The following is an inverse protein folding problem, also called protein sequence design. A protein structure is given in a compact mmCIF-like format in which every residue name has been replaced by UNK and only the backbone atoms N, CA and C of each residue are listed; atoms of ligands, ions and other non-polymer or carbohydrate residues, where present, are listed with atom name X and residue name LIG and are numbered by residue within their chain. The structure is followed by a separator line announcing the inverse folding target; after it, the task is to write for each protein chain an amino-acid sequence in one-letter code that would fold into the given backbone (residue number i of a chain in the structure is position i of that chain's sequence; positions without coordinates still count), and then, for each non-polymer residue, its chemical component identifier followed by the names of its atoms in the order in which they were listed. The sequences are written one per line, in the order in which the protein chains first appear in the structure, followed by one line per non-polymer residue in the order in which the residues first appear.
data_IF_950886908569
#
_entry.id   IF_950886908569
#
_cell.length_a   1.000
_cell.length_b   1.000
_cell.length_c   1.000
_cell.angle_alpha   90.00
_cell.angle_beta   90.00
_cell.angle_gamma   90.00
#
_symmetry.space_group_name_H-M   'P 1'
#
loop_
_entity.id
_entity.type
_entity.pdbx_description
1 polymer ?
#
# COMPACT_ATOMS: atom_id res chain seq x y z
N UNK A 1 38.54 31.64 2.28
CA UNK A 1 37.36 30.80 3.51
C UNK A 1 36.52 29.67 2.41
N UNK A 2 37.12 28.57 2.59
CA UNK A 2 36.13 27.64 1.84
C UNK A 2 34.57 27.51 2.96
N UNK A 3 33.57 27.88 2.10
CA UNK A 3 32.26 27.67 2.21
C UNK A 3 32.16 25.85 2.80
N UNK A 4 32.02 25.77 4.36
CA UNK A 4 31.64 24.80 4.98
C UNK A 4 30.22 24.25 4.18
N UNK A 5 30.15 23.20 3.55
CA UNK A 5 29.16 22.61 2.71
C UNK A 5 28.22 22.63 3.33
N UNK A 6 27.07 23.26 3.91
CA UNK A 6 25.90 22.41 5.63
C UNK A 6 26.31 21.00 5.14
N UNK A 7 26.10 20.09 5.68
CA UNK A 7 25.69 18.73 5.45
C UNK A 7 24.21 18.80 5.43
N UNK A 8 23.39 18.30 4.63
CA UNK A 8 22.00 17.50 4.90
C UNK A 8 21.70 16.44 5.45
N UNK A 9 20.66 16.67 6.42
CA UNK A 9 20.67 15.62 7.24
C UNK A 9 19.00 14.85 6.97
N UNK A 10 19.09 13.66 6.91
CA UNK A 10 18.02 13.15 6.35
C UNK A 10 17.67 11.81 7.43
N UNK A 11 16.56 11.96 8.35
CA UNK A 11 16.02 11.02 9.02
C UNK A 11 15.10 10.21 8.57
N UNK A 12 15.28 9.10 8.82
CA UNK A 12 14.40 8.04 8.60
C UNK A 12 14.23 7.38 10.25
N UNK A 13 12.51 6.98 10.31
CA UNK A 13 12.05 6.87 11.72
C UNK A 13 11.43 5.73 12.10
N UNK A 14 12.22 4.66 12.72
CA UNK A 14 11.99 3.26 13.60
C UNK A 14 12.57 1.88 12.29
N UNK A 15 12.16 0.86 13.25
CA UNK A 15 12.99 -0.17 12.26
C UNK A 15 11.85 -0.62 11.18
N UNK A 16 10.93 -0.44 11.11
CA UNK A 16 10.31 -1.23 10.04
C UNK A 16 10.50 -0.62 8.71
N UNK A 17 10.41 -1.73 7.48
CA UNK A 17 10.74 -1.28 5.93
C UNK A 17 12.07 -0.71 6.08
N UNK A 18 12.76 -1.67 6.54
CA UNK A 18 14.27 -0.94 6.58
C UNK A 18 15.24 -1.27 5.23
N UNK A 19 14.67 -1.38 4.22
CA UNK A 19 15.42 -1.30 3.18
C UNK A 19 14.89 -0.29 2.51
N UNK A 20 14.38 0.80 2.96
CA UNK A 20 13.86 1.78 2.35
C UNK A 20 15.24 2.64 2.91
N UNK A 21 15.81 2.89 4.17
CA UNK A 21 16.69 3.39 4.35
C UNK A 21 18.26 2.73 3.97
N UNK A 22 18.31 1.24 3.92
CA UNK A 22 19.24 0.94 3.43
C UNK A 22 19.68 1.33 2.04
N UNK A 23 18.59 1.47 0.65
CA UNK A 23 18.70 1.53 -0.43
C UNK A 23 18.98 2.88 -0.55
N UNK A 24 18.25 4.53 0.40
CA UNK A 24 18.40 5.58 0.21
C UNK A 24 19.90 5.96 0.23
N UNK A 25 20.71 5.62 1.50
CA UNK A 25 21.78 5.04 2.41
C UNK A 25 22.83 4.82 1.04
N UNK A 26 22.44 3.46 0.46
CA UNK A 26 23.22 3.03 -0.92
C UNK A 26 23.06 3.80 -1.64
N UNK A 27 22.21 4.59 -2.59
CA UNK A 27 22.20 6.03 -3.44
C UNK A 27 22.97 6.89 -3.03
N UNK A 28 23.17 7.22 -1.74
CA UNK A 28 23.27 8.58 -1.17
C UNK A 28 24.75 8.66 -1.07
N UNK A 29 25.27 7.62 -0.70
CA UNK A 29 26.70 7.06 -0.52
C UNK A 29 28.23 7.35 -0.87
N UNK A 30 27.76 7.92 -1.87
CA UNK A 30 28.76 8.81 -3.05
C UNK A 30 29.21 10.19 -2.88
N UNK A 31 28.60 10.75 -1.72
CA UNK A 31 27.38 12.08 -1.67
C UNK A 31 28.04 12.41 -0.17
N UNK A 32 28.83 13.30 -0.28
CA UNK A 32 29.84 13.31 1.16
C UNK A 32 28.95 14.18 1.96
N UNK A 33 28.08 14.91 1.27
CA UNK A 33 27.41 16.28 2.10
C UNK A 33 25.70 16.08 2.50
N UNK A 34 25.45 14.54 2.12
CA UNK A 34 24.23 14.39 2.54
C UNK A 34 24.27 13.30 3.81
N UNK A 35 23.89 13.40 4.89
CA UNK A 35 23.67 12.23 6.02
C UNK A 35 22.29 11.50 6.30
N UNK A 36 22.74 10.38 6.28
CA UNK A 36 21.34 9.37 6.37
C UNK A 36 21.34 8.49 7.58
N UNK A 37 20.71 8.69 8.31
CA UNK A 37 20.28 8.10 9.48
C UNK A 37 18.45 7.42 9.96
N UNK A 38 19.04 6.03 10.32
CA UNK A 38 17.52 5.43 11.05
C UNK A 38 17.77 5.53 12.44
N UNK A 39 16.53 5.89 12.77
CA UNK A 39 16.89 5.59 14.64
C UNK A 39 15.27 5.35 15.10
N UNK A 40 15.38 4.84 16.31
CA UNK A 40 14.02 4.26 16.87
C UNK A 40 13.34 5.46 17.44
N UNK A 41 11.81 5.02 17.20
CA UNK A 41 10.73 5.73 17.77
C UNK A 41 10.84 6.72 18.56
N UNK A 42 11.66 6.37 19.40
CA UNK A 42 11.73 6.95 20.42
C UNK A 42 12.48 8.18 20.64
N UNK A 43 13.50 8.30 20.20
CA UNK A 43 14.56 8.83 19.98
C UNK A 43 14.22 10.06 19.12
N UNK A 44 13.24 9.78 18.27
CA UNK A 44 12.93 11.17 17.09
C UNK A 44 12.80 12.34 18.03
N UNK A 45 11.43 12.45 18.70
CA UNK A 45 11.46 13.84 19.61
C UNK A 45 12.46 14.44 19.75
N UNK A 46 13.85 13.81 20.93
CA UNK A 46 15.00 14.39 21.47
C UNK A 46 15.95 14.84 19.96
N UNK A 47 15.68 14.30 18.80
CA UNK A 47 17.08 14.06 17.75
C UNK A 47 16.43 15.24 16.29
N UNK A 48 15.11 15.22 16.08
CA UNK A 48 14.15 15.65 15.00
C UNK A 48 14.69 17.47 14.73
N UNK A 49 14.95 18.27 15.85
CA UNK A 49 15.20 18.86 15.46
C UNK A 49 16.81 19.82 14.66
N UNK A 50 17.33 18.83 14.77
CA UNK A 50 18.81 18.60 14.02
C UNK A 50 19.18 18.17 12.12
N UNK A 51 17.17 17.80 11.87
CA UNK A 51 17.52 17.36 10.69
C UNK A 51 16.51 18.17 10.09
N UNK A 52 16.86 17.93 8.20
CA UNK A 52 16.50 18.97 7.30
C UNK A 52 15.09 17.87 6.87
N UNK A 53 15.41 16.82 6.71
CA UNK A 53 14.36 16.32 6.16
C UNK A 53 13.55 14.85 6.78
N UNK A 54 12.84 14.33 6.83
CA UNK A 54 12.45 12.77 7.57
C UNK A 54 11.36 12.37 6.30
N UNK A 55 11.69 10.88 6.64
CA UNK A 55 11.04 10.09 6.08
C UNK A 55 10.17 9.46 7.28
N UNK A 56 8.79 9.64 7.82
CA UNK A 56 7.88 8.80 8.76
C UNK A 56 7.75 7.77 8.65
N UNK A 57 7.94 6.62 7.77
CA UNK A 57 7.18 5.56 7.46
C UNK A 57 5.95 5.21 8.20
N UNK A 58 5.89 4.36 9.20
CA UNK A 58 4.85 4.11 10.43
C UNK A 58 4.67 4.65 10.89
N UNK A 59 5.80 6.23 11.45
CA UNK A 59 5.39 7.20 12.20
C UNK A 59 4.55 7.95 12.35
N UNK A 60 3.79 8.24 13.71
CA UNK A 60 2.58 9.42 13.61
C UNK A 60 3.43 10.58 13.86
N UNK A 61 3.46 11.80 13.08
CA UNK A 61 4.16 12.83 13.44
C UNK A 61 2.78 13.73 13.55
N UNK A 62 2.60 13.83 14.49
CA UNK A 62 1.58 14.82 15.83
C UNK A 62 2.38 16.24 15.39
N UNK A 63 0.96 17.31 15.69
CA UNK A 63 1.78 18.55 15.81
C UNK A 63 2.63 18.90 17.43
N UNK A 64 2.69 17.74 18.48
CA UNK A 64 3.97 18.13 19.55
C UNK A 64 5.53 17.69 18.80
N UNK A 65 5.31 16.37 17.76
CA UNK A 65 6.90 16.24 17.76
C UNK A 65 6.89 17.24 16.54
N UNK A 66 6.33 17.49 15.86
CA UNK A 66 6.45 18.69 14.52
C UNK A 66 7.18 19.89 15.34
N UNK A 67 6.81 20.21 16.26
CA UNK A 67 7.20 21.62 17.18
C UNK A 67 8.59 21.64 17.58
N UNK A 68 9.17 20.72 17.76
CA UNK A 68 10.58 20.37 17.87
C UNK A 68 11.15 20.25 16.48
N UNK A 69 10.76 20.48 15.57
CA UNK A 69 11.70 20.24 14.12
C UNK A 69 12.30 21.21 14.01
N UNK A 70 13.14 22.30 14.32
CA UNK A 70 13.24 23.32 14.13
C UNK A 70 13.96 23.98 12.44
N UNK A 71 14.75 22.80 12.45
CA UNK A 71 15.96 22.67 10.88
C UNK A 71 14.79 22.10 9.71
N UNK A 72 13.81 21.15 9.73
CA UNK A 72 13.08 20.56 9.60
C UNK A 72 12.34 21.60 7.69
N UNK A 73 12.92 21.12 6.59
CA UNK A 73 12.66 21.66 5.37
C UNK A 73 11.19 20.94 4.76
N UNK A 74 11.50 19.57 5.04
CA UNK A 74 10.45 18.50 4.17
C UNK A 74 10.49 17.04 5.16
N UNK A 75 9.10 16.95 4.94
CA UNK A 75 8.51 15.41 5.44
C UNK A 75 7.92 14.94 4.24
N UNK A 76 9.01 13.78 3.76
CA UNK A 76 8.32 13.18 2.27
C UNK A 76 8.22 11.68 2.86
N UNK A 77 6.78 11.06 2.75
CA UNK A 77 6.39 9.78 3.51
C UNK A 77 7.04 9.06 2.18
N UNK A 78 7.39 7.57 2.59
CA UNK A 78 7.88 6.43 1.73
C UNK A 78 6.55 5.80 1.19
N UNK A 79 6.03 6.58 0.20
CA UNK A 79 5.25 5.89 -0.47
C UNK A 79 3.55 7.13 -0.39
N UNK A 80 1.93 6.09 -0.45
CA UNK A 80 1.12 7.27 -1.17
C UNK A 80 0.60 7.45 -0.05
N UNK A 81 0.46 7.13 1.14
CA UNK A 81 -0.08 7.02 2.96
C UNK A 81 0.02 8.23 3.30
N UNK A 82 -0.67 9.31 3.80
CA UNK A 82 -0.20 10.56 4.62
C UNK A 82 -1.30 10.34 6.31
N UNK A 83 -1.90 9.47 6.69
CA UNK A 83 -2.58 9.12 7.48
C UNK A 83 -1.96 9.19 8.63
N UNK A 84 -0.37 9.14 8.96
CA UNK A 84 0.38 9.28 10.09
C UNK A 84 0.67 11.01 9.98
N UNK A 85 0.91 12.10 9.28
CA UNK A 85 1.19 13.03 9.22
C UNK A 85 0.36 14.24 9.49
N UNK A 86 0.44 15.42 10.38
CA UNK A 86 -0.51 16.54 10.86
C UNK A 86 -0.02 17.54 10.03
N UNK A 87 -0.46 17.31 8.81
CA UNK A 87 -0.07 18.24 7.56
C UNK A 87 -0.62 19.90 8.19
N UNK A 88 -1.41 19.84 8.59
CA UNK A 88 -1.93 21.11 8.78
C UNK A 88 -0.42 21.91 10.15
N UNK A 89 -0.31 21.06 11.12
CA UNK A 89 0.84 21.50 12.10
C UNK A 89 2.42 21.43 10.99
N UNK A 90 2.11 20.69 9.98
CA UNK A 90 3.72 21.14 9.32
C UNK A 90 3.65 22.59 8.79
N UNK A 91 2.24 22.63 8.23
CA UNK A 91 2.41 23.79 7.47
C UNK A 91 2.23 25.34 7.93
N UNK A 92 1.74 25.40 9.39
CA UNK A 92 2.12 26.21 10.85
C UNK A 92 3.93 26.03 10.94
N UNK A 93 4.55 25.58 10.69
CA UNK A 93 6.16 25.67 11.00
C UNK A 93 6.53 25.91 9.71
N UNK A 94 5.92 26.11 8.70
CA UNK A 94 6.86 26.31 7.78
C UNK A 94 7.56 24.99 6.72
N UNK A 95 6.93 23.77 7.14
CA UNK A 95 7.43 22.86 6.87
C UNK A 95 6.79 21.81 5.54
N UNK A 96 6.90 21.50 3.90
CA UNK A 96 6.64 21.02 3.02
C UNK A 96 6.34 19.68 3.25
N UNK A 97 5.00 19.15 2.76
CA UNK A 97 4.78 17.75 3.01
C UNK A 97 4.63 17.46 1.92
N UNK A 98 5.01 16.56 1.65
CA UNK A 98 5.52 15.49 0.29
C UNK A 98 5.13 14.05 0.45
N UNK A 99 4.26 13.42 -0.79
CA UNK A 99 4.61 11.74 -0.84
C UNK A 99 5.18 11.31 -2.06
N UNK A 100 5.92 10.57 -2.29
CA UNK A 100 6.78 9.11 -3.06
C UNK A 100 5.15 9.77 -4.33
N UNK A 101 5.21 10.17 -5.61
CA UNK A 101 4.37 9.24 -6.97
C UNK A 101 3.98 8.18 -6.86
N UNK A 102 2.70 7.73 -7.06
CA UNK A 102 2.18 6.84 -7.29
C UNK A 102 2.62 5.77 -8.61
N UNK A 103 3.32 6.90 -9.51
CA UNK A 103 3.34 6.39 -10.93
C UNK A 103 4.88 6.80 -10.67
N UNK A 104 5.90 5.21 -11.88
CA UNK A 104 7.14 5.78 -12.00
C UNK A 104 7.93 4.37 -11.28
N UNK A 105 7.28 4.31 -10.05
CA UNK A 105 8.46 3.55 -9.14
C UNK A 105 8.18 2.29 -9.07
N UNK A 106 7.07 1.63 -9.71
CA UNK A 106 7.04 0.19 -9.63
C UNK A 106 6.09 -0.20 -8.54
N UNK A 107 5.91 0.90 -7.61
CA UNK A 107 4.80 0.42 -6.26
C UNK A 107 3.78 -0.72 -6.67
N UNK A 108 2.80 0.17 -7.75
CA UNK A 108 1.62 -0.13 -8.19
C UNK A 108 1.58 -1.54 -8.47
N UNK A 109 2.78 -1.52 -8.89
CA UNK A 109 2.57 -2.96 -10.17
C UNK A 109 2.89 -4.22 -9.52
N UNK A 110 4.31 -3.87 -7.70
CA UNK A 110 4.39 -5.21 -7.15
C UNK A 110 3.37 -5.11 -6.42
N UNK A 111 2.31 -4.19 -5.75
CA UNK A 111 1.12 -4.17 -5.20
C UNK A 111 0.15 -5.07 -5.80
N UNK A 112 -0.02 -4.80 -6.98
CA UNK A 112 -1.06 -5.77 -7.68
C UNK A 112 -0.49 -7.23 -7.78
N UNK A 113 0.71 -7.68 -8.10
CA UNK A 113 1.20 -8.78 -7.82
C UNK A 113 0.71 -9.53 -6.36
N UNK A 114 1.46 -8.92 -5.52
CA UNK A 114 0.92 -9.61 -4.39
C UNK A 114 -0.61 -9.89 -4.03
N UNK A 115 -1.65 -8.90 -4.47
CA UNK A 115 -2.89 -9.30 -4.53
C UNK A 115 -3.39 -10.49 -5.42
N UNK A 116 -2.51 -10.92 -6.51
CA UNK A 116 -2.60 -11.78 -7.76
C UNK A 116 -2.00 -13.23 -6.97
N UNK A 117 -0.89 -13.08 -6.39
CA UNK A 117 -0.31 -14.36 -4.91
C UNK A 117 -1.44 -14.59 -4.43
N UNK A 118 -2.10 -13.41 -3.86
CA UNK A 118 -3.18 -13.53 -2.12
C UNK A 118 -4.41 -14.58 -2.78
N UNK A 119 -4.49 -14.37 -4.42
CA UNK A 119 -5.53 -14.76 -5.02
C UNK A 119 -5.64 -16.17 -5.28
N UNK A 120 -4.26 -16.20 -6.05
CA UNK A 120 -3.91 -18.03 -6.05
C UNK A 120 -3.77 -18.40 -4.96
N UNK A 121 -2.96 -18.21 -4.16
CA UNK A 121 -2.70 -18.83 -2.83
C UNK A 121 -4.10 -19.34 -1.79
N UNK A 122 -5.24 -18.35 -2.32
CA UNK A 122 -6.69 -18.97 -1.77
C UNK A 122 -7.24 -20.13 -2.43
N UNK A 123 -6.80 -19.92 -3.75
CA UNK A 123 -7.48 -20.89 -4.90
C UNK A 123 -7.19 -22.19 -4.89
N UNK A 124 -5.74 -21.74 -4.74
CA UNK A 124 -4.93 -23.02 -4.92
C UNK A 124 -5.07 -24.08 -3.20
N UNK A 125 -5.83 -23.27 -2.34
CA UNK A 125 -5.47 -23.93 -0.65
C UNK A 125 -4.24 -23.70 -0.25
N UNK A 126 -3.28 -22.89 -0.63
CA UNK A 126 -1.82 -22.98 -0.01
C UNK A 126 -1.41 -23.40 1.23
N UNK A 127 -2.18 -23.59 2.38
CA UNK A 127 -1.94 -24.13 3.63
C UNK A 127 -2.70 -25.17 3.81
N UNK A 128 -3.27 -25.56 3.21
CA UNK A 128 -3.59 -27.24 3.38
C UNK A 128 -2.59 -28.11 2.32
N UNK A 129 -1.90 -27.70 0.76
CA UNK A 129 -0.89 -27.91 0.34
C UNK A 129 0.42 -28.06 1.10
N UNK A 130 1.09 -27.02 1.93
CA UNK A 130 2.05 -27.16 3.06
C UNK A 130 1.40 -28.64 3.87
N UNK A 131 0.32 -28.59 4.31
CA UNK A 131 -0.39 -29.95 5.06
C UNK A 131 0.04 -31.19 4.74
N UNK A 132 -0.35 -31.00 3.06
CA UNK A 132 -0.16 -32.59 2.13
C UNK A 132 1.21 -32.48 2.28
N UNK A 133 2.28 -31.75 1.88
CA UNK A 133 3.35 -31.67 1.74
C UNK A 133 4.27 -32.52 2.92
N UNK A 134 3.77 -32.12 3.98
CA UNK A 134 4.23 -32.67 5.63
C UNK A 134 3.45 -33.93 5.62
N UNK A 135 2.46 -34.46 5.31
CA UNK A 135 1.67 -35.91 5.06
C UNK A 135 2.09 -36.92 4.36
N UNK A 136 2.67 -36.43 3.60
CA UNK A 136 2.85 -37.17 2.56
C UNK A 136 2.23 -37.52 1.81
N UNK A 137 0.99 -36.68 1.26
CA UNK A 137 0.10 -36.73 0.36
C UNK A 137 0.31 -36.34 -0.75
N UNK A 138 -0.23 -37.03 -1.76
CA UNK A 138 0.15 -36.97 -3.37
C UNK A 138 -0.79 -36.19 -3.89
N UNK A 139 -1.53 -35.46 -4.80
CA UNK A 139 -2.27 -34.88 -5.73
C UNK A 139 -3.51 -34.01 -5.32
N UNK A 140 -3.26 -33.79 -3.47
CA UNK A 140 -4.32 -33.21 -2.38
C UNK A 140 -3.63 -31.97 -2.19
N UNK A 141 -4.28 -30.67 -1.92
CA UNK A 141 -6.04 -30.69 -1.93
C UNK A 141 -6.12 -30.19 -3.61
N UNK A 142 -7.33 -30.72 -4.00
CA UNK A 142 -8.12 -30.24 -5.36
C UNK A 142 -8.22 -28.57 -4.82
N UNK A 143 -7.88 -28.13 -5.75
CA UNK A 143 -7.80 -26.23 -5.75
C UNK A 143 -8.98 -25.42 -7.09
N UNK A 144 -8.86 -24.38 -7.07
CA UNK A 144 -9.80 -23.83 -7.87
C UNK A 144 -8.85 -23.20 -8.61
N UNK A 145 -9.64 -22.46 -10.08
CA UNK A 145 -8.34 -21.51 -11.01
C UNK A 145 -9.17 -20.27 -11.36
N UNK A 146 -8.44 -19.55 -11.12
CA UNK A 146 -8.86 -18.03 -11.89
C UNK A 146 -9.51 -17.76 -12.82
N UNK A 147 -9.64 -18.93 -13.76
CA UNK A 147 -9.77 -18.64 -15.23
C UNK A 147 -11.46 -19.15 -14.91
N UNK A 148 -12.28 -17.74 -15.66
CA UNK A 148 -13.78 -17.55 -15.85
C UNK A 148 -14.11 -17.09 -14.53
N UNK A 149 -13.37 -16.34 -13.50
CA UNK A 149 -14.14 -16.21 -12.33
C UNK A 149 -14.42 -14.50 -12.83
N UNK A 150 -15.21 -13.67 -12.10
CA UNK A 150 -15.72 -12.25 -11.93
C UNK A 150 -14.82 -11.69 -10.45
N UNK A 151 -13.90 -10.86 -10.80
CA UNK A 151 -13.38 -9.78 -9.69
C UNK A 151 -13.67 -8.84 -9.94
N UNK A 152 -14.02 -8.19 -8.37
CA UNK A 152 -14.65 -7.02 -8.49
C UNK A 152 -13.16 -6.19 -7.99
N UNK A 153 -12.21 -5.03 -8.51
CA UNK A 153 -11.84 -4.18 -7.98
C UNK A 153 -12.34 -3.04 -7.55
N UNK A 154 -12.69 -2.71 -6.28
CA UNK A 154 -13.48 -1.90 -5.21
C UNK A 154 -12.30 -0.90 -5.00
N UNK A 155 -12.19 0.15 -5.65
CA UNK A 155 -11.34 1.52 -6.14
C UNK A 155 -10.12 1.22 -7.15
N UNK A 156 -10.37 1.62 -8.20
CA UNK A 156 -9.86 1.67 -9.73
C UNK A 156 -8.81 2.89 -9.61
N UNK A 157 -7.80 2.80 -8.50
CA UNK A 157 -6.80 3.86 -8.47
C UNK A 157 -5.81 2.81 -9.15
N UNK A 158 -4.10 3.53 -9.57
CA UNK A 158 -3.07 2.82 -10.00
C UNK A 158 -2.46 1.60 -9.82
N UNK A 159 -3.36 0.79 -8.13
CA UNK A 159 -2.82 -0.10 -8.13
C UNK A 159 -3.85 -1.30 -8.63
N UNK A 160 -5.46 -0.63 -8.65
CA UNK A 160 -6.24 -1.16 -9.66
C UNK A 160 -6.10 -1.48 -11.07
N UNK A 161 -5.70 0.21 -11.65
CA UNK A 161 -5.07 -0.41 -13.06
C UNK A 161 -4.02 -1.40 -13.55
N UNK A 162 -3.12 -1.10 -12.68
CA UNK A 162 -1.79 -1.89 -12.61
C UNK A 162 -2.40 -3.97 -12.01
N UNK A 163 -3.43 -4.10 -11.54
CA UNK A 163 -3.89 -5.28 -11.09
C UNK A 163 -4.67 -5.88 -11.86
N UNK A 164 -6.00 -4.88 -12.72
CA UNK A 164 -6.55 -5.49 -14.08
C UNK A 164 -5.57 -5.25 -15.04
N UNK A 165 -4.87 -5.15 -15.42
CA UNK A 165 -3.79 -5.16 -16.58
C UNK A 165 -3.18 -6.97 -16.50
N UNK A 166 -2.94 -7.23 -14.95
CA UNK A 166 -2.22 -8.82 -14.96
C UNK A 166 -3.34 -9.60 -15.04
N UNK A 167 -4.77 -9.36 -14.74
CA UNK A 167 -5.57 -10.12 -14.29
C UNK A 167 -6.26 -10.47 -15.88
N UNK A 168 -6.00 -9.31 -16.57
CA UNK A 168 -6.93 -9.64 -18.22
C UNK A 168 -6.63 -11.24 -18.60
N UNK A 169 -5.07 -11.67 -18.65
CA UNK A 169 -4.58 -12.84 -19.17
C UNK A 169 -5.17 -13.97 -18.77
N UNK A 170 -5.12 -13.93 -17.59
CA UNK A 170 -6.55 -15.41 -16.83
C UNK A 170 -7.62 -15.34 -17.32
N UNK A 171 -8.49 -14.42 -18.46
CA UNK A 171 -9.46 -14.69 -18.99
C UNK A 171 -11.07 -14.33 -17.68
N UNK A 172 -10.70 -13.82 -16.88
CA UNK A 172 -11.52 -13.42 -15.98
C UNK A 172 -12.53 -12.21 -16.56
N UNK A 173 -13.72 -11.93 -15.73
CA UNK A 173 -14.17 -10.28 -15.75
C UNK A 173 -14.33 -9.87 -15.05
N UNK A 174 -13.86 -8.09 -15.19
CA UNK A 174 -13.23 -7.40 -14.09
C UNK A 174 -14.26 -6.58 -14.01
N UNK A 175 -14.93 -6.39 -12.94
CA UNK A 175 -15.60 -5.27 -12.35
C UNK A 175 -14.98 -4.54 -11.84
N UNK A 176 -15.13 -3.19 -12.04
CA UNK A 176 -14.13 -2.25 -11.19
C UNK A 176 -15.27 -0.59 -10.29
N UNK A 177 -15.20 0.03 -9.54
CA UNK A 177 -15.67 1.61 -9.41
C UNK A 177 -14.75 2.12 -9.08
N UNK A 178 -15.07 3.44 -9.05
CA UNK A 178 -14.32 4.70 -9.41
C UNK A 178 -15.40 5.52 -8.75
N UNK A 179 -14.54 6.84 -8.16
CA UNK A 179 -15.50 8.21 -8.00
C UNK A 179 -15.39 9.22 -9.39
N UNK A 180 -14.58 9.39 -10.01
CA UNK A 180 -14.74 9.71 -11.75
C UNK A 180 -13.76 8.94 -12.48
N UNK A 181 -14.66 8.39 -13.42
CA UNK A 181 -14.03 8.09 -14.73
C UNK A 181 -13.28 8.74 -15.61
N UNK A 182 -13.74 10.00 -15.55
CA UNK A 182 -13.07 10.74 -16.70
C UNK A 182 -11.43 11.32 -16.20
N UNK A 183 -11.46 11.19 -15.07
CA UNK A 183 -9.61 11.51 -14.74
C UNK A 183 -8.55 10.67 -15.12
N UNK A 184 -8.95 9.39 -15.92
CA UNK A 184 -7.85 8.57 -16.03
C UNK A 184 -7.08 9.21 -17.48
N UNK A 185 -7.87 10.10 -18.45
CA UNK A 185 -7.14 10.43 -19.25
C UNK A 185 -5.97 11.57 -19.27
N UNK A 186 -5.81 11.66 -17.79
CA UNK A 186 -4.55 13.08 -17.86
C UNK A 186 -3.26 12.45 -16.98
N UNK A 187 -3.30 11.29 -16.80
CA UNK A 187 -2.24 10.97 -15.99
C UNK A 187 -1.63 9.43 -16.58
N UNK A 188 -0.12 10.02 -17.53
CA UNK A 188 0.70 9.17 -18.34
C UNK A 188 1.31 7.71 -18.05
N UNK A 189 0.05 6.94 -16.85
CA UNK A 189 0.42 5.50 -16.25
C UNK A 189 -0.33 4.60 -17.28
N UNK A 190 -0.32 4.96 -18.69
CA UNK A 190 -1.38 3.93 -19.59
C UNK A 190 -0.02 3.52 -20.86
N UNK A 191 0.60 2.76 -21.09
CA UNK A 191 0.89 3.10 -22.30
C UNK A 191 0.34 3.32 -23.55
N UNK A 192 0.83 3.80 -24.59
CA UNK A 192 0.30 4.36 -25.65
C UNK A 192 -1.19 4.19 -26.22
N UNK A 193 -1.09 2.45 -25.88
CA UNK A 193 -2.47 1.65 -26.93
C UNK A 193 -3.05 0.76 -25.50
N UNK A 194 -2.84 1.46 -24.51
CA UNK A 194 -4.16 0.90 -23.73
C UNK A 194 -5.04 1.58 -22.84
N UNK A 195 -6.35 1.54 -23.81
CA UNK A 195 -7.12 2.50 -23.12
C UNK A 195 -7.92 1.47 -21.71
N UNK A 196 -8.08 2.20 -20.83
CA UNK A 196 -9.06 2.15 -19.31
C UNK A 196 -10.29 1.70 -20.00
N UNK A 197 -10.18 1.42 -21.07
CA UNK A 197 -11.91 0.97 -21.68
C UNK A 197 -12.12 -0.55 -21.63
N UNK A 198 -10.65 -0.84 -22.35
CA UNK A 198 -10.38 -2.56 -22.33
C UNK A 198 -9.77 -3.22 -21.26
N UNK A 199 -9.84 -2.80 -20.28
CA UNK A 199 -9.17 -3.33 -19.01
C UNK A 199 -10.49 -4.09 -17.69
N UNK A 200 -10.92 -3.43 -18.33
CA UNK A 200 -12.52 -3.57 -17.17
C UNK A 200 -13.80 -3.59 -18.24
N UNK A 201 -14.17 -4.92 -17.89
CA UNK A 201 -15.84 -5.20 -18.68
C UNK A 201 -16.94 -4.36 -17.81
N UNK A 202 -17.03 -3.73 -16.51
CA UNK A 202 -17.72 -2.97 -16.02
C UNK A 202 -17.39 -1.93 -15.26
N UNK A 203 -17.75 -0.90 -15.35
CA UNK A 203 -17.12 0.27 -14.70
C UNK A 203 -18.28 0.50 -13.92
N UNK A 204 -18.57 1.27 -12.63
CA UNK A 204 -19.31 1.60 -11.82
C UNK A 204 -18.47 3.07 -10.42
N UNK A 205 -19.73 3.37 -9.60
CA UNK A 205 -19.74 4.55 -8.99
C UNK A 205 -19.66 3.80 -7.37
N UNK A 206 -19.48 4.90 -6.64
CA UNK A 206 -19.87 3.95 -5.04
C UNK A 206 -20.87 3.67 -4.92
N UNK A 207 -21.78 3.96 -5.50
CA UNK A 207 -23.38 3.45 -5.34
C UNK A 207 -23.54 2.00 -6.07
N UNK A 208 -22.65 1.22 -7.27
CA UNK A 208 -22.56 0.18 -7.30
C UNK A 208 -22.04 -0.74 -6.52
N UNK A 209 -21.36 -0.63 -5.42
CA UNK A 209 -20.55 -1.54 -4.96
C UNK A 209 -21.48 -2.81 -4.11
N UNK A 210 -22.61 -2.62 -3.61
CA UNK A 210 -23.05 -4.03 -3.84
C UNK A 210 -23.60 -4.45 -4.61
N UNK A 211 -23.71 -3.95 -5.68
CA UNK A 211 -24.63 -4.32 -7.06
C UNK A 211 -23.26 -5.45 -7.56
N UNK A 212 -21.71 -4.79 -7.54
CA UNK A 212 -20.41 -5.30 -8.00
C UNK A 212 -20.24 -6.43 -6.80
N UNK A 213 -20.27 -6.30 -6.25
CA UNK A 213 -20.18 -7.19 -4.80
C UNK A 213 -20.80 -9.20 -5.10
N UNK A 214 -21.94 -8.27 -5.60
CA UNK A 214 -23.10 -9.79 -5.16
C UNK A 214 -22.65 -10.48 -7.07
N UNK A 215 -22.05 -10.08 -7.94
CA UNK A 215 -21.89 -10.99 -9.11
C UNK A 215 -20.37 -11.26 -8.83
N UNK A 216 -19.44 -10.95 -7.96
CA UNK A 216 -18.18 -11.19 -7.73
C UNK A 216 -17.71 -12.40 -7.01
N UNK A 217 -16.68 -13.59 -7.88
CA UNK A 217 -16.39 -14.50 -6.97
C UNK A 217 -15.36 -14.40 -6.28
N UNK A 218 -14.71 -12.90 -6.53
CA UNK A 218 -13.44 -12.05 -5.41
C UNK A 218 -13.51 -10.80 -5.65
N UNK A 219 -13.55 -10.37 -4.25
CA UNK A 219 -13.44 -8.82 -4.48
C UNK A 219 -12.21 -8.52 -3.82
N UNK A 220 -11.32 -7.15 -4.29
CA UNK A 220 -9.91 -6.93 -3.77
C UNK A 220 -10.51 -5.23 -3.83
N UNK A 221 -9.68 -4.84 -2.46
CA UNK A 221 -9.75 -4.03 -2.17
C UNK A 221 -8.28 -2.98 -2.21
N UNK A 222 -8.70 -1.48 -3.16
CA UNK A 222 -7.58 -0.99 -3.50
C UNK A 222 -7.69 0.59 -3.31
N UNK A 223 -8.72 0.30 -2.67
CA UNK A 223 -9.24 2.35 -2.07
C UNK A 223 -7.86 2.82 -0.78
N UNK A 224 -7.98 4.13 -0.97
CA UNK A 224 -7.60 4.49 -0.10
C UNK A 224 -8.48 4.64 0.92
N UNK A 225 -7.90 4.63 2.60
CA UNK A 225 -8.65 4.60 3.84
C UNK A 225 -8.81 6.14 4.06
N UNK A 226 -10.31 6.69 4.40
CA UNK A 226 -10.14 8.02 4.89
C UNK A 226 -11.75 7.73 5.52
N UNK A 227 -12.45 8.72 6.21
CA UNK A 227 -13.58 8.84 7.09
C UNK A 227 -14.72 8.14 6.17
N UNK A 228 -14.63 8.36 5.19
CA UNK A 228 -15.86 7.91 4.15
C UNK A 228 -16.02 6.54 3.84
N UNK A 229 -14.12 5.77 3.82
CA UNK A 229 -14.47 4.04 3.26
C UNK A 229 -13.60 3.60 4.51
N UNK A 230 -13.45 4.22 5.72
CA UNK A 230 -13.24 3.21 6.99
C UNK A 230 -14.77 2.40 7.14
N UNK A 231 -14.48 0.85 7.05
CA UNK A 231 -15.07 0.02 7.82
C UNK A 231 -16.17 -0.10 6.49
N UNK A 232 -15.95 0.05 5.45
CA UNK A 232 -16.60 0.29 4.31
C UNK A 232 -17.05 -1.75 3.77
N UNK A 233 -16.23 -2.24 4.13
CA UNK A 233 -16.63 -3.69 4.05
C UNK A 233 -17.17 -4.16 5.27
N UNK A 234 -18.33 -3.90 5.67
CA UNK A 234 -18.86 -4.36 6.83
C UNK A 234 -19.48 -5.41 6.53
N UNK A 235 -20.47 -5.77 7.48
CA UNK A 235 -21.91 -7.08 7.44
C UNK A 235 -22.59 -6.75 6.16
N UNK A 236 -23.00 -5.78 6.06
CA UNK A 236 -23.67 -5.75 4.81
C UNK A 236 -23.31 -5.72 3.86
N UNK A 237 -22.29 -5.28 3.22
CA UNK A 237 -21.22 -5.44 1.97
C UNK A 237 -20.98 -7.08 1.99
N UNK A 238 -20.66 -7.58 2.79
CA UNK A 238 -20.09 -8.74 2.73
C UNK A 238 -21.43 -10.25 2.81
N UNK A 239 -22.42 -9.20 3.24
CA UNK A 239 -23.76 -9.72 3.36
C UNK A 239 -24.54 -10.04 1.21
N UNK A 240 -23.95 -9.32 0.95
CA UNK A 240 -24.17 -8.68 -0.86
C UNK A 240 -22.97 -9.54 -1.33
N UNK A 241 -22.67 -10.28 -1.08
CA UNK A 241 -20.57 -10.69 -1.93
C UNK A 241 -21.69 -12.37 -1.97
N UNK A 242 -21.40 -13.05 -3.15
CA UNK A 242 -21.57 -14.40 -2.97
C UNK A 242 -21.24 -15.19 -1.74
N UNK A 243 -21.98 -16.21 -1.58
CA UNK A 243 -21.40 -17.18 -0.90
C UNK A 243 -20.18 -18.13 -1.22
N UNK A 244 -19.41 -18.14 -0.25
CA UNK A 244 -18.22 -18.51 -0.84
C UNK A 244 -16.92 -17.81 -1.50
N UNK A 245 -17.07 -16.76 -1.99
CA UNK A 245 -16.82 -15.34 -2.49
C UNK A 245 -15.27 -15.17 -1.69
N UNK A 246 -14.29 -14.95 -2.14
CA UNK A 246 -12.78 -14.29 -1.37
C UNK A 246 -12.55 -12.79 -1.52
N UNK A 247 -12.42 -12.51 -0.69
CA UNK A 247 -11.79 -11.12 0.07
C UNK A 247 -10.54 -10.84 0.27
N UNK A 248 -9.73 -9.72 -1.14
CA UNK A 248 -8.61 -9.50 -0.60
C UNK A 248 -8.47 -8.25 -0.23
N UNK A 249 -7.19 -7.58 0.48
CA UNK A 249 -6.91 -6.35 0.74
C UNK A 249 -5.56 -6.73 1.14
N UNK A 250 -5.33 -5.40 0.70
CA UNK A 250 -4.06 -4.98 -0.15
C UNK A 250 -3.65 -3.17 0.15
N UNK A 251 -4.90 -2.84 0.76
CA UNK A 251 -5.12 -1.61 0.97
C UNK A 251 -4.32 -1.16 2.35
N UNK A 252 -5.71 -0.87 3.14
CA UNK A 252 -5.47 -0.72 4.15
C UNK A 252 -6.39 -1.67 5.23
N UNK A 253 -6.13 -1.84 6.52
CA UNK A 253 -6.92 -2.89 7.32
C UNK A 253 -7.93 -2.39 7.62
N UNK A 254 -8.16 -1.22 8.04
CA UNK A 254 -9.30 -0.22 8.44
C UNK A 254 -10.21 -0.36 7.32
N UNK A 255 -10.37 -0.59 5.92
CA UNK A 255 -11.39 -0.55 5.34
C UNK A 255 -12.40 -2.00 5.55
N UNK A 256 -12.31 -2.90 6.24
CA UNK A 256 -12.43 -3.70 6.54
C UNK A 256 -13.28 -3.58 7.88
N UNK A 257 -14.75 -4.27 8.15
CA UNK A 257 -14.79 -4.53 9.68
C UNK A 257 -14.55 -5.46 10.42
N UNK A 258 -13.51 -6.08 11.37
CA UNK A 258 -12.79 -6.74 11.79
C UNK A 258 -14.03 -7.99 12.43
N UNK A 259 -15.24 -7.33 13.26
CA UNK A 259 -16.61 -8.71 13.54
C UNK A 259 -16.99 -9.27 12.40
N UNK A 260 -17.25 -8.34 11.23
CA UNK A 260 -18.08 -8.91 9.98
C UNK A 260 -17.42 -9.66 9.67
N UNK A 261 -15.69 -9.41 9.12
CA UNK A 261 -15.34 -10.46 8.52
C UNK A 261 -14.80 -11.44 9.24
N UNK A 262 -14.62 -11.77 10.22
CA UNK A 262 -14.32 -12.87 11.77
C UNK A 262 -15.63 -13.84 11.57
N UNK A 263 -16.77 -13.18 11.59
CA UNK A 263 -17.84 -13.61 11.46
C UNK A 263 -18.38 -14.67 10.66
N UNK A 264 -17.79 -13.58 9.21
CA UNK A 264 -17.97 -14.88 7.85
C UNK A 264 -17.35 -15.61 7.35
N UNK A 265 -16.07 -15.97 7.97
CA UNK A 265 -15.26 -16.39 8.05
C UNK A 265 -15.50 -17.97 8.46
N UNK A 266 -15.69 -17.41 9.97
CA UNK A 266 -15.96 -18.84 10.75
C UNK A 266 -16.99 -19.49 10.09
N UNK A 267 -18.17 -18.67 9.79
CA UNK A 267 -19.77 -19.64 9.12
C UNK A 267 -18.80 -20.04 7.88
N UNK A 268 -18.54 -19.74 7.29
CA UNK A 268 -18.06 -20.04 5.75
C UNK A 268 -19.02 -19.90 4.99
N UNK A 269 -19.24 -18.49 5.24
CA UNK A 269 -20.26 -17.44 4.05
C UNK A 269 -18.92 -16.93 3.12
N UNK A 270 -17.82 -16.06 3.90
CA UNK A 270 -16.99 -15.66 2.82
C UNK A 270 -15.56 -17.10 2.66
N UNK A 271 -15.48 -17.55 1.38
CA UNK A 271 -14.61 -18.62 1.08
C UNK A 271 -13.38 -18.32 1.90
N UNK A 272 -12.55 -17.33 1.88
CA UNK A 272 -11.22 -16.57 2.69
C UNK A 272 -10.94 -15.55 2.63
N UNK A 273 -10.02 -15.35 2.46
CA UNK A 273 -9.21 -13.63 3.15
C UNK A 273 -7.87 -13.89 2.74
N UNK A 274 -7.43 -12.74 2.10
CA UNK A 274 -5.92 -12.78 1.99
C UNK A 274 -5.39 -10.94 2.40
N UNK A 275 -5.18 -11.01 2.76
CA UNK A 275 -4.33 -9.61 3.38
C UNK A 275 -2.67 -8.95 3.64
N UNK A 276 -2.99 -8.20 3.35
CA UNK A 276 -1.32 -7.47 3.21
C UNK A 276 -1.44 -6.67 4.54
N UNK A 277 -2.31 -6.20 4.68
CA UNK A 277 -2.48 -5.21 5.70
C UNK A 277 -3.58 -5.55 6.69
N UNK A 278 -2.93 -5.17 8.30
CA UNK A 278 -3.88 -5.24 9.40
C UNK A 278 -4.73 -4.61 9.92
N UNK A 279 -5.55 -4.95 10.95
CA UNK A 279 -6.41 -3.82 11.87
C UNK A 279 -5.56 -3.18 13.12
N UNK A 280 -4.25 -3.46 13.05
CA UNK A 280 -3.37 -3.18 13.99
C UNK A 280 -2.48 -4.04 13.99
N UNK A 281 -1.05 -2.82 13.41
CA UNK A 281 0.08 -3.24 12.60
C UNK A 281 1.47 -2.82 13.89
N UNK A 282 1.67 -3.33 14.46
CA UNK A 282 2.45 -4.94 13.24
C UNK A 282 1.10 -6.04 13.72
N UNK A 283 1.34 -6.54 13.11
CA UNK A 283 0.54 -8.05 13.09
C UNK A 283 0.30 -8.70 14.85
N UNK A 284 -0.62 -9.01 15.23
CA UNK A 284 -0.99 -9.89 16.56
C UNK A 284 -0.65 -11.00 15.93
N UNK A 285 0.25 -12.10 16.02
CA UNK A 285 0.38 -13.52 15.62
C UNK A 285 -0.66 -14.51 16.37
N UNK A 286 -1.30 -13.59 17.63
CA UNK A 286 -2.06 -14.50 18.04
C UNK A 286 -3.77 -13.85 17.84
N UNK A 287 -3.65 -13.41 16.76
CA UNK A 287 -4.84 -13.13 16.40
C UNK A 287 -5.97 -14.30 15.81
N UNK A 288 -7.13 -14.02 16.50
CA UNK A 288 -7.83 -15.63 16.38
C UNK A 288 -7.91 -15.77 14.62
N UNK A 289 -8.08 -14.65 13.86
CA UNK A 289 -8.30 -14.35 12.64
C UNK A 289 -7.19 -15.73 11.51
N UNK A 290 -6.28 -15.44 11.98
CA UNK A 290 -4.89 -15.37 11.42
C UNK A 290 -5.02 -16.97 11.34
N UNK A 291 -5.32 -17.29 12.82
CA UNK A 291 -5.48 -19.22 12.78
C UNK A 291 -6.20 -19.46 11.93
N UNK A 292 -7.65 -18.69 11.45
CA UNK A 292 -8.22 -19.83 10.28
C UNK A 292 -7.12 -20.44 8.90
N UNK A 293 -8.16 -21.08 8.49
CA UNK A 293 -7.35 -22.17 7.43
C UNK A 293 -7.05 -21.09 6.14
N UNK A 294 -8.48 -21.01 6.32
CA UNK A 294 -8.94 -19.85 4.90
C UNK A 294 -8.49 -18.48 4.71
N UNK A 295 -7.43 -18.00 5.53
CA UNK A 295 -6.86 -16.73 5.59
C UNK A 295 -5.07 -17.07 5.10
N UNK A 296 -5.01 -16.38 4.30
CA UNK A 296 -3.52 -15.58 4.00
C UNK A 296 -2.99 -14.60 4.16
N UNK A 297 -1.96 -13.91 5.09
CA UNK A 297 -1.56 -12.78 5.42
C UNK A 297 0.30 -12.97 4.72
N UNK A 298 0.36 -11.86 4.48
CA UNK A 298 1.43 -10.95 4.58
C UNK A 298 1.73 -9.98 5.27
N UNK A 299 3.39 -10.14 5.55
CA UNK A 299 3.43 -8.79 6.84
C UNK A 299 3.31 -7.47 6.06
N UNK A 300 2.51 -6.75 5.26
CA UNK A 300 2.54 -5.63 4.92
C UNK A 300 3.99 -5.31 3.91
N UNK A 301 3.82 -6.01 3.00
CA UNK A 301 5.32 -6.16 1.68
C UNK A 301 5.08 -6.33 0.49
N UNK A 302 3.56 -5.79 -0.09
CA UNK A 302 2.50 -5.48 -1.15
C UNK A 302 3.59 -4.85 -2.23
N UNK A 303 4.11 -3.54 -1.83
CA UNK A 303 5.10 -2.96 -2.09
C UNK A 303 6.61 -2.58 -2.53
N UNK A 304 6.49 -3.80 -1.12
CA UNK A 304 8.28 -4.25 -0.82
C UNK A 304 8.77 -5.22 -1.67
N UNK A 305 9.23 -4.48 -2.88
CA UNK A 305 9.82 -4.77 -3.60
C UNK A 305 11.40 -4.72 -3.97
N UNK A 306 12.23 -5.17 -4.68
CA UNK A 306 13.89 -4.46 -4.79
C UNK A 306 13.70 -3.54 -5.59
N UNK A 307 12.64 -3.64 -6.85
CA UNK A 307 12.95 -2.55 -8.02
C UNK A 307 11.65 -1.24 -7.15
N UNK A 308 10.83 -1.59 -6.66
CA UNK A 308 9.85 -0.45 -5.82
C UNK A 308 10.58 0.09 -5.16
N UNK A 309 10.95 -0.32 -3.94
CA UNK A 309 11.91 0.38 -3.21
C UNK A 309 13.10 0.83 -3.45
N UNK A 310 13.92 0.35 -4.37
CA UNK A 310 14.88 1.07 -5.47
C UNK A 310 14.49 2.38 -5.46
N UNK A 311 14.00 2.32 -6.78
CA UNK A 311 13.07 3.23 -7.53
C UNK A 311 12.51 4.73 -6.39
N UNK A 312 11.74 4.07 -5.57
CA UNK A 312 11.49 5.34 -4.57
C UNK A 312 12.77 5.66 -3.61
N UNK A 313 13.35 4.74 -3.57
CA UNK A 313 14.53 5.17 -2.52
C UNK A 313 15.84 6.54 -3.08
N UNK A 314 15.78 6.00 -4.52
CA UNK A 314 16.60 7.25 -5.24
C UNK A 314 15.34 8.71 -5.52
N UNK A 315 13.81 8.86 -5.61
CA UNK A 315 13.52 9.50 -5.19
C UNK A 315 13.63 10.74 -4.11
N UNK A 316 13.87 9.52 -3.22
CA UNK A 316 14.17 9.91 -1.80
C UNK A 316 15.33 10.89 -1.73
N UNK A 317 16.58 10.43 -2.19
CA UNK A 317 17.66 10.58 -2.25
C UNK A 317 17.57 12.49 -3.26
N UNK A 318 17.28 11.75 -4.51
CA UNK A 318 17.44 13.09 -5.25
C UNK A 318 16.43 14.25 -4.79
N UNK A 319 15.21 14.17 -4.31
CA UNK A 319 14.85 15.22 -3.19
C UNK A 319 16.06 15.44 -2.12
N UNK A 320 16.24 14.49 -1.14
CA UNK A 320 17.53 15.30 0.09
C UNK A 320 19.04 15.88 -0.79
N UNK A 321 19.12 15.73 -2.17
CA UNK A 321 20.27 16.82 -2.97
C UNK A 321 19.77 17.58 -3.64
N UNK A 322 18.46 18.06 -4.00
CA UNK A 322 17.76 18.78 -4.51
C UNK A 322 17.42 19.92 -3.37
N UNK A 323 17.26 19.14 -2.25
CA UNK A 323 17.28 20.25 -0.69
C UNK A 323 18.89 20.70 0.03
N UNK A 324 19.46 19.97 -0.47
CA UNK A 324 21.27 20.63 -0.67
C UNK A 324 21.78 21.59 -1.14
N UNK A 325 21.51 21.32 -2.39
CA UNK A 325 21.83 22.61 -2.89
C UNK A 325 20.90 23.82 -3.20
N UNK A 326 19.73 23.58 -2.58
CA UNK A 326 18.86 24.88 -2.47
C UNK A 326 18.02 25.11 -3.78
N UNK A 327 17.93 24.09 -4.82
CA UNK A 327 17.11 24.19 -5.76
C UNK A 327 16.00 23.59 -5.06
N UNK A 328 14.85 23.68 -6.26
CA UNK A 328 13.84 23.08 -6.96
C UNK A 328 13.45 21.69 -6.93
N UNK A 329 13.06 21.15 -5.40
CA UNK A 329 12.24 19.73 -5.16
C UNK A 329 11.78 19.52 -6.08
N UNK A 330 11.68 18.58 -6.87
CA UNK A 330 11.02 17.96 -7.94
C UNK A 330 10.98 16.54 -8.26
N UNK A 331 9.80 15.61 -8.80
CA UNK A 331 10.02 14.78 -8.59
C UNK A 331 8.82 13.61 -7.61
N UNK A 332 8.86 14.78 -6.74
CA UNK A 332 7.85 14.18 -5.63
C UNK A 332 6.35 14.85 -5.40
N UNK A 333 5.36 14.90 -4.85
CA UNK A 333 4.23 15.56 -5.13
C UNK A 333 4.02 15.82 -3.32
N UNK A 334 3.78 17.63 -3.49
CA UNK A 334 3.39 18.30 -2.44
C UNK A 334 2.19 18.17 -2.01
N UNK A 335 2.04 18.23 -0.49
CA UNK A 335 0.59 18.54 -0.17
C UNK A 335 -0.34 19.44 0.52
N UNK A 336 1.06 20.40 0.40
CA UNK A 336 0.69 21.88 0.98
C UNK A 336 1.70 23.23 0.89
#
# INVERSE_FOLDING_TARGET
MGDEQQVTKVLFCGQQFIASYLYTKEYLSQYSHVQVDDVPLSDVPKIIGNYHMIIPRMMRLDSNIISYAKQMKLILQFGVGLEGVDVDAATKHGIRVARIPADGTGNASSCAEMAIYLILGLLRKQKEMEISIKRKKLGEPAGETLFGKTVFILGFGNIGCELAKRLKPFDVKILATKRSWASHQQNGSLGANDSVADLVDEKGSHNDIYKYASMADIVVCCLNMNRETAGIVNHTFIQSMKKGAYLINIARGGLLDYGAVAQNLKSGYLGGLGIDVAWTEPFDPNDPILQLPNVLITPHVAGVTEYSYRSMAKVVGDAALQLSDLSTIAGIQFVN
#
